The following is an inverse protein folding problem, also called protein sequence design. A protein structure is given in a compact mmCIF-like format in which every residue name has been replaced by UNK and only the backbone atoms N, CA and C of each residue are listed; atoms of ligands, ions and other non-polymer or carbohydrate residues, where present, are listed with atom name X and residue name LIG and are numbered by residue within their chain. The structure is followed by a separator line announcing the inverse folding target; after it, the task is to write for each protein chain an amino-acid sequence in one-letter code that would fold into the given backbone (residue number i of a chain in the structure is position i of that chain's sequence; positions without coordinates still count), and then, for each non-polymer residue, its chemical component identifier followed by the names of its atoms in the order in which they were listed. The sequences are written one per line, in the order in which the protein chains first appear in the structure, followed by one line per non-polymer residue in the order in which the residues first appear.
data_IF_279787114548
#
_entry.id   IF_279787114548
#
_cell.length_a   1.000
_cell.length_b   1.000
_cell.length_c   1.000
_cell.angle_alpha   90.00
_cell.angle_beta   90.00
_cell.angle_gamma   90.00
#
_symmetry.space_group_name_H-M   'P 1'
#
loop_
_entity.id
_entity.type
_entity.pdbx_description
1 polymer ?
#
# COMPACT_ATOMS: atom_id res chain seq x y z
N UNK A 1 -72.02 29.99 -66.82
CA UNK A 1 -71.06 30.34 -65.97
C UNK A 1 -71.94 29.80 -64.75
N UNK A 2 -70.70 29.42 -63.74
CA UNK A 2 -71.05 28.81 -62.44
C UNK A 2 -70.45 26.93 -62.79
N UNK A 3 -69.50 26.68 -62.49
CA UNK A 3 -68.51 25.43 -62.30
C UNK A 3 -68.93 25.37 -60.66
N UNK A 4 -69.37 23.90 -60.28
CA UNK A 4 -68.71 23.24 -60.17
C UNK A 4 -68.30 22.40 -58.40
N UNK A 5 -68.48 21.36 -57.94
CA UNK A 5 -67.68 20.97 -57.00
C UNK A 5 -68.07 21.36 -55.08
N UNK A 6 -68.94 20.80 -54.57
CA UNK A 6 -68.53 19.47 -53.98
C UNK A 6 -67.29 19.66 -52.84
N UNK A 7 -68.07 20.06 -51.34
CA UNK A 7 -67.54 19.74 -50.30
C UNK A 7 -67.89 19.92 -49.25
N UNK A 8 -68.27 18.61 -48.62
CA UNK A 8 -68.78 18.42 -46.92
C UNK A 8 -67.52 19.11 -46.24
N UNK A 9 -68.22 19.89 -45.51
CA UNK A 9 -67.03 21.08 -44.38
C UNK A 9 -67.07 19.67 -43.01
N UNK A 10 -66.17 19.10 -43.64
CA UNK A 10 -65.53 18.68 -41.82
C UNK A 10 -65.10 19.81 -40.86
N UNK A 11 -65.53 20.16 -40.15
CA UNK A 11 -65.54 21.35 -39.02
C UNK A 11 -64.04 20.62 -38.60
N UNK A 12 -63.43 22.02 -39.00
CA UNK A 12 -61.53 22.33 -38.73
C UNK A 12 -61.19 21.44 -37.07
N UNK A 13 -60.76 20.59 -37.30
CA UNK A 13 -59.87 20.28 -35.79
C UNK A 13 -59.23 21.41 -35.76
N UNK A 14 -60.02 22.08 -34.89
CA UNK A 14 -58.67 23.09 -34.15
C UNK A 14 -57.44 22.23 -33.69
N UNK A 15 -56.76 22.00 -34.08
CA UNK A 15 -55.20 21.59 -33.41
C UNK A 15 -55.36 22.49 -32.18
N UNK A 16 -55.89 21.73 -30.68
CA UNK A 16 -55.95 22.20 -29.94
C UNK A 16 -54.03 22.34 -29.72
N UNK A 17 -53.73 23.70 -29.65
CA UNK A 17 -52.63 24.23 -29.47
C UNK A 17 -52.43 23.16 -28.19
N UNK A 18 -51.47 22.16 -28.23
CA UNK A 18 -51.45 21.43 -26.63
C UNK A 18 -51.39 22.49 -25.69
N UNK A 19 -52.04 23.05 -24.98
CA UNK A 19 -52.33 23.58 -23.54
C UNK A 19 -50.71 23.22 -22.95
N UNK A 20 -49.70 23.40 -23.05
CA UNK A 20 -48.27 23.29 -21.94
C UNK A 20 -49.41 22.91 -20.66
N UNK A 21 -49.12 22.48 -19.95
CA UNK A 21 -49.70 21.77 -18.40
C UNK A 21 -49.05 23.21 -17.75
N UNK A 22 -50.22 23.54 -16.67
CA UNK A 22 -49.70 24.85 -16.64
C UNK A 22 -48.73 24.86 -15.25
N UNK A 23 -47.99 25.51 -15.23
CA UNK A 23 -46.83 26.05 -14.16
C UNK A 23 -46.64 24.71 -13.05
N UNK A 24 -45.30 23.88 -12.74
CA UNK A 24 -44.60 23.11 -12.34
C UNK A 24 -44.96 23.98 -11.09
N UNK A 25 -45.64 23.00 -10.00
CA UNK A 25 -45.46 23.73 -8.53
C UNK A 25 -44.05 23.14 -7.56
N UNK A 26 -43.49 24.66 -8.22
CA UNK A 26 -41.82 24.63 -7.39
C UNK A 26 -42.29 24.90 -5.97
N UNK A 27 -41.40 23.87 -5.48
CA UNK A 27 -41.36 24.32 -3.75
C UNK A 27 -40.73 25.43 -2.90
N UNK A 28 -41.48 26.29 -2.49
CA UNK A 28 -40.88 27.06 -1.92
C UNK A 28 -40.07 26.59 -0.49
N UNK A 29 -38.79 27.06 -0.37
CA UNK A 29 -38.33 27.07 1.01
C UNK A 29 -37.24 27.85 1.40
N UNK A 30 -37.04 27.70 2.75
CA UNK A 30 -35.95 28.81 3.45
C UNK A 30 -34.51 27.96 3.21
N UNK A 31 -33.42 28.90 2.94
CA UNK A 31 -32.15 28.76 2.82
C UNK A 31 -31.89 27.38 3.83
N UNK A 32 -32.67 27.49 5.11
CA UNK A 32 -31.85 26.93 6.03
C UNK A 32 -32.67 25.78 6.09
N UNK A 33 -34.22 25.24 5.48
CA UNK A 33 -34.56 24.00 5.31
C UNK A 33 -33.74 23.46 4.76
N UNK A 34 -33.35 23.77 3.46
CA UNK A 34 -32.43 23.00 2.81
C UNK A 34 -31.08 22.58 3.33
N UNK A 35 -30.49 23.54 4.22
CA UNK A 35 -29.33 23.57 4.77
C UNK A 35 -29.69 21.75 6.10
N UNK A 36 -31.30 21.82 6.56
CA UNK A 36 -31.13 20.88 7.52
C UNK A 36 -31.80 19.68 6.67
N UNK A 37 -32.52 19.66 5.67
CA UNK A 37 -32.48 19.01 4.74
C UNK A 37 -31.11 17.99 4.22
N UNK A 38 -30.63 18.46 3.77
CA UNK A 38 -28.92 18.09 3.28
C UNK A 38 -28.21 17.10 4.62
N UNK A 39 -28.41 18.22 5.71
CA UNK A 39 -27.48 17.64 6.50
C UNK A 39 -28.18 16.13 7.01
N UNK A 40 -29.73 16.08 7.32
CA UNK A 40 -30.40 14.72 8.00
C UNK A 40 -30.28 13.63 6.72
N UNK A 41 -30.71 14.09 5.83
CA UNK A 41 -29.62 13.37 4.60
C UNK A 41 -28.47 12.42 4.48
N UNK A 42 -27.48 13.60 4.69
CA UNK A 42 -26.48 12.97 5.44
C UNK A 42 -26.00 11.80 6.49
N UNK A 43 -26.98 12.19 7.08
CA UNK A 43 -26.58 11.82 8.55
C UNK A 43 -27.56 10.38 8.52
N UNK A 44 -28.37 10.49 8.45
CA UNK A 44 -29.29 9.32 7.91
C UNK A 44 -28.68 8.28 6.82
N UNK A 45 -27.94 8.55 5.78
CA UNK A 45 -26.99 7.90 5.07
C UNK A 45 -25.60 7.26 5.48
N UNK A 46 -25.44 8.24 6.48
CA UNK A 46 -24.16 7.58 7.40
C UNK A 46 -24.82 6.22 8.60
N UNK A 47 -25.64 6.55 8.71
CA UNK A 47 -26.49 5.56 9.94
C UNK A 47 -27.10 4.75 9.49
N UNK A 48 -27.23 4.53 8.19
CA UNK A 48 -27.68 3.65 7.24
C UNK A 48 -26.66 2.50 6.64
N UNK A 49 -25.54 3.21 5.91
CA UNK A 49 -24.08 2.47 5.97
C UNK A 49 -23.48 1.75 7.21
N UNK A 50 -23.59 2.50 8.32
CA UNK A 50 -23.21 2.13 9.54
C UNK A 50 -23.80 0.89 9.81
N UNK A 51 -25.34 1.06 10.18
CA UNK A 51 -25.86 -0.71 10.47
C UNK A 51 -25.85 -1.29 9.29
N UNK A 52 -25.48 -1.53 7.91
CA UNK A 52 -25.51 -2.61 6.73
C UNK A 52 -23.85 -2.68 7.07
N UNK A 53 -22.66 -2.35 7.53
CA UNK A 53 -21.69 -3.28 7.69
C UNK A 53 -21.58 -3.08 8.66
N UNK A 54 -20.39 -4.68 8.61
CA UNK A 54 -20.25 -5.43 10.24
C UNK A 54 -19.21 -4.58 11.08
N UNK A 55 -19.49 -4.44 12.19
CA UNK A 55 -18.45 -3.90 13.28
C UNK A 55 -17.40 -4.49 13.27
N UNK A 56 -16.30 -4.10 12.68
CA UNK A 56 -14.78 -4.72 12.29
C UNK A 56 -14.29 -4.63 13.86
N UNK A 57 -13.79 -5.92 14.14
CA UNK A 57 -12.97 -6.53 15.28
C UNK A 57 -11.73 -5.83 15.67
N UNK A 58 -11.00 -5.01 14.41
CA UNK A 58 -9.68 -4.43 14.02
C UNK A 58 -10.03 -3.08 14.28
N UNK A 59 -10.03 -1.91 15.53
CA UNK A 59 -10.75 -0.55 15.04
C UNK A 59 -10.26 -0.07 13.61
N UNK A 60 -9.54 -0.57 12.90
CA UNK A 60 -9.62 0.66 11.50
C UNK A 60 -10.42 0.75 10.88
N UNK A 61 -10.37 2.10 10.20
CA UNK A 61 -11.93 2.16 8.60
C UNK A 61 -11.76 0.75 7.87
N UNK A 62 -13.05 0.85 7.62
CA UNK A 62 -13.31 -0.49 6.74
C UNK A 62 -12.74 0.89 4.85
N UNK A 63 -11.93 0.29 4.13
CA UNK A 63 -11.90 0.90 3.01
C UNK A 63 -13.36 0.69 2.01
N UNK A 64 -13.83 -0.42 1.95
CA UNK A 64 -15.29 -0.31 1.32
C UNK A 64 -16.39 0.56 1.96
N UNK A 65 -16.04 0.47 3.15
CA UNK A 65 -17.32 1.61 3.94
C UNK A 65 -16.73 3.22 3.01
N UNK A 66 -15.88 3.47 3.06
CA UNK A 66 -15.18 4.50 3.10
C UNK A 66 -15.60 5.29 1.66
N UNK A 67 -15.20 4.18 0.68
CA UNK A 67 -15.85 4.28 -0.80
C UNK A 67 -17.47 4.20 -0.98
N UNK A 68 -18.14 3.59 -0.04
CA UNK A 68 -19.44 3.28 -0.80
C UNK A 68 -20.28 4.65 0.18
N UNK A 69 -19.63 5.41 1.66
CA UNK A 69 -19.90 6.58 1.88
C UNK A 69 -19.54 7.67 1.05
N UNK A 70 -18.46 7.81 -0.03
CA UNK A 70 -17.76 8.89 -0.60
C UNK A 70 -19.00 9.30 -1.87
N UNK A 71 -19.74 8.00 -2.33
CA UNK A 71 -20.15 7.61 -3.41
C UNK A 71 -21.84 7.81 -2.74
N UNK A 72 -21.87 7.55 -2.08
CA UNK A 72 -23.94 7.86 -1.68
C UNK A 72 -23.52 9.54 -1.12
N UNK A 73 -22.57 10.36 -0.68
CA UNK A 73 -22.62 11.39 -0.56
C UNK A 73 -22.45 11.99 -1.93
N UNK A 74 -21.78 11.91 -2.71
CA UNK A 74 -22.04 12.72 -4.03
C UNK A 74 -23.29 12.63 -5.17
N UNK A 75 -23.25 11.28 -5.11
CA UNK A 75 -25.34 11.21 -5.13
C UNK A 75 -26.24 12.08 -4.77
N UNK A 76 -26.27 12.18 -3.49
CA UNK A 76 -27.01 12.82 -2.37
C UNK A 76 -26.50 14.66 -2.81
N UNK A 77 -25.77 14.88 -3.01
CA UNK A 77 -25.92 16.26 -3.54
C UNK A 77 -25.92 16.66 -5.18
N UNK A 78 -25.73 15.22 -6.22
CA UNK A 78 -26.48 15.72 -7.26
C UNK A 78 -27.57 15.56 -7.37
N UNK A 79 -28.25 14.79 -6.55
CA UNK A 79 -29.80 14.85 -6.78
C UNK A 79 -30.30 16.15 -5.90
N UNK A 80 -29.79 16.64 -5.00
CA UNK A 80 -30.24 17.90 -4.67
C UNK A 80 -29.74 19.12 -6.07
N UNK A 81 -28.54 18.93 -6.47
CA UNK A 81 -28.38 19.99 -7.44
C UNK A 81 -29.70 19.88 -8.68
N UNK A 82 -29.64 18.60 -9.47
CA UNK A 82 -31.00 18.11 -9.94
C UNK A 82 -32.02 18.94 -9.64
N UNK A 83 -32.85 18.83 -8.22
CA UNK A 83 -33.74 19.47 -7.68
C UNK A 83 -33.81 20.87 -7.82
N UNK A 84 -32.63 21.65 -8.12
CA UNK A 84 -32.73 23.05 -7.92
C UNK A 84 -33.55 23.71 -9.38
N UNK A 85 -33.95 22.88 -10.04
CA UNK A 85 -35.09 23.53 -11.13
C UNK A 85 -36.34 23.56 -10.46
N UNK A 86 -36.91 22.59 -9.70
CA UNK A 86 -37.66 22.52 -9.27
C UNK A 86 -38.31 23.28 -7.48
N UNK A 87 -37.39 23.50 -7.19
CA UNK A 87 -37.41 24.71 -5.85
C UNK A 87 -37.09 26.08 -6.08
N UNK A 88 -37.43 26.46 -5.18
CA UNK A 88 -37.40 28.32 -5.22
C UNK A 88 -37.06 28.49 -3.94
N UNK A 89 -36.02 28.94 -3.24
CA UNK A 89 -35.08 29.37 -2.13
C UNK A 89 -35.43 30.85 -1.73
N UNK A 90 -35.91 31.00 -1.09
CA UNK A 90 -35.99 32.90 -0.21
C UNK A 90 -36.51 33.30 -1.67
N UNK A 91 -37.85 32.84 -2.34
CA UNK A 91 -37.82 33.46 -3.59
C UNK A 91 -37.42 34.24 -4.60
N UNK A 92 -36.15 34.05 -4.39
CA UNK A 92 -35.27 33.07 -5.93
C UNK A 92 -35.50 31.99 -6.50
N UNK A 93 -35.96 32.34 -7.68
CA UNK A 93 -36.31 31.33 -8.88
C UNK A 93 -35.05 30.53 -9.06
N UNK A 94 -34.14 29.22 -9.25
CA UNK A 94 -33.76 28.68 -10.02
C UNK A 94 -31.73 29.61 -10.02
N UNK A 95 -31.80 29.97 -8.73
CA UNK A 95 -30.26 30.58 -8.43
C UNK A 95 -28.96 30.20 -8.93
N UNK A 96 -28.59 31.09 -10.26
CA UNK A 96 -27.58 30.82 -10.76
C UNK A 96 -26.46 31.84 -9.98
N UNK A 97 -26.25 31.03 -9.02
CA UNK A 97 -24.80 30.55 -8.82
C UNK A 97 -25.34 28.55 -8.28
N UNK A 98 -24.04 28.13 -8.43
CA UNK A 98 -24.67 26.41 -8.26
C UNK A 98 -25.69 26.71 -6.70
N UNK A 99 -26.36 25.22 -6.55
CA UNK A 99 -26.79 25.23 -5.12
C UNK A 99 -26.09 25.54 -4.20
N UNK A 100 -24.58 24.79 -4.19
CA UNK A 100 -23.90 25.10 -3.32
C UNK A 100 -23.12 26.27 -2.95
N UNK A 101 -23.23 27.49 -3.88
CA UNK A 101 -23.12 28.54 -3.65
C UNK A 101 -23.56 29.27 -2.63
N UNK A 102 -25.08 29.43 -3.15
CA UNK A 102 -26.07 30.04 -2.12
C UNK A 102 -26.62 29.62 -0.75
N UNK A 103 -25.39 28.36 -0.85
CA UNK A 103 -25.68 27.37 0.67
C UNK A 103 -24.38 27.95 0.94
N UNK A 104 -23.33 28.59 0.45
CA UNK A 104 -22.13 29.09 1.12
C UNK A 104 -22.22 30.50 1.07
N UNK A 105 -22.89 31.19 0.63
CA UNK A 105 -22.96 32.77 -0.09
C UNK A 105 -23.79 33.52 1.32
N UNK A 106 -24.55 32.90 1.98
CA UNK A 106 -25.38 33.58 3.40
C UNK A 106 -24.65 33.68 4.43
N UNK A 107 -23.49 34.49 4.22
CA UNK A 107 -22.86 34.97 5.69
C UNK A 107 -22.56 34.77 7.15
N UNK A 108 -22.47 33.07 7.25
CA UNK A 108 -22.37 32.50 8.53
C UNK A 108 -21.57 31.49 8.51
N UNK A 109 -21.12 30.75 7.37
CA UNK A 109 -20.32 29.11 7.54
C UNK A 109 -18.77 29.67 7.59
N UNK A 110 -18.08 30.98 7.78
CA UNK A 110 -16.77 31.31 8.55
C UNK A 110 -16.87 30.34 9.83
N UNK A 111 -17.55 29.98 10.35
CA UNK A 111 -17.57 28.83 11.97
C UNK A 111 -18.56 27.57 11.38
N UNK A 112 -19.38 27.14 10.41
CA UNK A 112 -19.27 25.69 10.06
C UNK A 112 -18.76 24.83 9.28
N UNK A 113 -17.75 25.79 8.02
CA UNK A 113 -16.58 25.33 7.24
C UNK A 113 -15.27 25.65 7.78
N UNK A 114 -15.06 26.54 9.11
CA UNK A 114 -14.11 25.81 9.94
C UNK A 114 -13.88 24.28 10.27
N UNK A 115 -15.72 24.28 10.59
CA UNK A 115 -15.44 23.05 11.34
C UNK A 115 -15.19 21.49 10.66
N UNK A 116 -14.58 21.97 9.34
CA UNK A 116 -14.41 20.66 8.17
C UNK A 116 -13.01 21.20 7.90
N UNK A 117 -12.57 21.76 8.49
CA UNK A 117 -10.81 21.33 8.17
C UNK A 117 -10.26 20.78 9.13
N UNK A 118 -9.80 19.57 8.89
CA UNK A 118 -8.63 19.23 9.75
C UNK A 118 -7.83 19.80 10.49
N UNK A 119 -7.28 19.71 11.39
CA UNK A 119 -6.55 21.11 12.11
C UNK A 119 -4.92 21.00 11.60
N UNK A 120 -4.29 21.37 11.05
CA UNK A 120 -3.01 21.24 10.34
C UNK A 120 -2.52 20.37 11.57
N UNK A 121 -2.16 18.96 11.16
CA UNK A 121 -1.23 18.36 12.78
C UNK A 121 0.36 18.92 12.22
N UNK A 122 0.81 19.69 12.98
CA UNK A 122 2.21 20.09 13.39
C UNK A 122 3.18 19.07 13.52
N UNK A 123 2.78 18.30 13.87
CA UNK A 123 3.72 16.99 14.46
C UNK A 123 3.81 16.03 13.15
N UNK A 124 2.65 15.74 12.64
CA UNK A 124 2.75 14.50 11.58
C UNK A 124 3.38 15.28 9.94
N UNK A 125 3.00 16.40 9.98
CA UNK A 125 3.79 17.30 9.12
C UNK A 125 5.32 17.39 9.47
N UNK A 126 6.19 17.70 10.91
CA UNK A 126 7.03 17.63 11.17
C UNK A 126 7.92 15.94 10.49
N UNK A 127 7.05 14.98 10.49
CA UNK A 127 7.27 13.52 10.70
C UNK A 127 7.52 13.32 9.15
N UNK A 128 6.10 13.52 8.28
CA UNK A 128 6.70 14.14 6.85
C UNK A 128 7.54 14.71 6.30
N UNK A 129 7.97 15.99 6.87
CA UNK A 129 9.33 16.41 6.16
C UNK A 129 10.52 15.78 6.69
N UNK A 130 10.85 15.06 7.61
CA UNK A 130 11.75 14.03 8.58
C UNK A 130 11.96 12.97 7.61
N UNK A 131 10.67 12.39 7.18
CA UNK A 131 10.82 11.17 5.99
C UNK A 131 11.35 11.68 4.91
N UNK A 132 10.69 12.64 3.89
CA UNK A 132 11.35 12.99 2.79
C UNK A 132 12.75 13.63 2.94
N UNK A 133 13.57 14.54 4.00
CA UNK A 133 14.30 14.37 4.36
C UNK A 133 15.74 13.13 4.24
N UNK A 134 15.51 12.07 4.86
CA UNK A 134 15.57 11.14 4.75
C UNK A 134 15.75 10.12 3.51
N UNK A 135 14.53 10.14 2.80
CA UNK A 135 14.43 9.69 1.28
C UNK A 135 15.51 10.18 0.27
N UNK A 136 15.90 11.76 0.89
CA UNK A 136 16.54 12.43 -0.18
C UNK A 136 18.18 12.17 0.07
N UNK A 137 18.51 11.76 1.33
CA UNK A 137 19.48 11.92 1.91
C UNK A 137 19.68 9.90 1.27
N UNK A 138 19.02 8.84 1.24
CA UNK A 138 19.39 7.98 1.06
C UNK A 138 19.88 7.61 -0.39
N UNK A 139 18.44 8.42 -1.47
CA UNK A 139 18.89 8.93 -2.25
C UNK A 139 20.26 9.23 -3.23
N UNK A 140 20.87 10.15 -2.14
CA UNK A 140 22.37 10.95 -2.31
C UNK A 140 23.21 9.32 -2.23
N UNK A 141 23.06 8.89 -1.26
CA UNK A 141 24.03 7.88 -1.09
C UNK A 141 24.18 6.86 -1.75
N UNK A 142 23.22 6.03 -2.02
CA UNK A 142 22.66 5.02 -3.33
C UNK A 142 23.13 5.39 -4.79
N UNK A 143 23.19 6.99 -5.24
CA UNK A 143 23.40 7.29 -5.77
C UNK A 143 24.81 7.16 -6.13
N UNK A 144 25.54 7.86 -5.01
CA UNK A 144 27.27 8.11 -4.59
C UNK A 144 27.75 6.62 -4.68
N UNK A 145 26.94 5.55 -4.18
CA UNK A 145 27.09 4.04 -3.52
C UNK A 145 27.47 3.85 -5.30
N UNK A 146 26.24 3.99 -5.97
CA UNK A 146 26.22 3.44 -7.73
C UNK A 146 27.51 4.15 -8.19
N UNK A 147 27.61 5.15 -7.88
CA UNK A 147 28.92 5.31 -8.73
C UNK A 147 30.49 5.10 -8.26
N UNK A 148 30.55 5.07 -6.88
CA UNK A 148 31.72 5.02 -6.49
C UNK A 148 32.18 3.57 -6.36
N UNK A 149 30.96 2.70 -6.10
CA UNK A 149 31.07 1.37 -5.51
C UNK A 149 31.60 0.52 -6.60
N UNK A 150 31.39 0.17 -8.16
CA UNK A 150 32.41 -0.01 -8.81
C UNK A 150 33.15 0.34 -9.26
N UNK A 151 34.13 1.62 -9.40
CA UNK A 151 35.32 2.46 -9.17
C UNK A 151 35.98 1.67 -8.07
N UNK A 152 35.70 2.17 -6.90
CA UNK A 152 36.36 1.03 -5.46
C UNK A 152 36.71 -0.26 -5.75
N UNK A 153 35.65 -1.02 -6.01
CA UNK A 153 35.99 -2.24 -6.19
C UNK A 153 37.21 -2.56 -7.30
N UNK A 154 37.08 -1.85 -8.36
CA UNK A 154 37.93 -1.84 -9.46
C UNK A 154 39.49 -1.72 -8.99
N UNK A 155 39.71 -0.18 -8.10
CA UNK A 155 40.83 -0.24 -7.50
C UNK A 155 41.16 -1.29 -6.78
N UNK A 156 40.55 -1.49 -5.63
CA UNK A 156 40.52 -2.80 -4.91
C UNK A 156 40.98 -4.34 -5.84
N UNK A 157 41.21 -4.61 -6.65
CA UNK A 157 41.17 -5.45 -7.53
C UNK A 157 42.39 -5.61 -8.02
N UNK A 158 42.30 -4.38 -8.84
CA UNK A 158 43.77 -4.08 -9.30
C UNK A 158 45.07 -3.86 -8.37
N UNK A 159 45.22 -3.06 -7.52
CA UNK A 159 45.93 -3.13 -6.14
C UNK A 159 46.47 -4.36 -5.76
N UNK A 160 45.17 -5.57 -5.79
CA UNK A 160 45.95 -6.67 -5.45
C UNK A 160 46.81 -7.37 -6.70
N UNK A 161 46.16 -7.56 -7.49
CA UNK A 161 46.46 -7.93 -8.89
C UNK A 161 47.80 -7.35 -9.19
N UNK A 162 48.35 -6.09 -9.03
CA UNK A 162 50.16 -5.66 -8.69
C UNK A 162 50.51 -5.99 -7.93
N UNK A 163 49.91 -6.08 -6.84
CA UNK A 163 50.72 -6.87 -5.59
C UNK A 163 50.71 -8.46 -6.18
N UNK A 164 50.38 -9.67 -6.67
CA UNK A 164 50.80 -10.61 -6.77
C UNK A 164 51.80 -10.75 -7.95
N UNK A 165 51.57 -9.72 -8.73
CA UNK A 165 52.48 -9.81 -9.79
C UNK A 165 53.87 -9.48 -9.38
N UNK A 166 54.02 -8.84 -8.80
CA UNK A 166 55.44 -7.99 -7.44
C UNK A 166 55.90 -9.28 -7.24
N UNK A 167 54.86 -9.98 -6.55
CA UNK A 167 55.36 -10.71 -5.57
C UNK A 167 56.07 -12.44 -6.80
N UNK A 168 55.35 -12.46 -7.07
CA UNK A 168 55.86 -13.47 -8.99
C UNK A 168 56.91 -12.98 -9.46
N UNK A 169 57.07 -11.61 -9.77
CA UNK A 169 58.33 -11.53 -10.11
C UNK A 169 59.53 -11.50 -9.12
N UNK A 170 59.45 -11.31 -8.13
CA UNK A 170 60.11 -11.31 -7.06
C UNK A 170 60.80 -12.78 -6.70
N UNK A 171 59.68 -13.62 -6.64
CA UNK A 171 59.87 -15.56 -6.48
C UNK A 171 60.47 -15.85 -7.71
N UNK A 172 60.23 -15.03 -9.15
CA UNK A 172 60.47 -15.76 -10.13
C UNK A 172 62.76 -15.16 -10.24
N UNK A 173 62.97 -14.20 -9.45
CA UNK A 173 64.32 -13.20 -9.73
C UNK A 173 65.09 -13.92 -8.11
N UNK A 174 64.09 -14.80 -7.94
CA UNK A 174 65.04 -15.26 -6.08
C UNK A 174 65.11 -16.90 -6.66
N UNK A 175 64.35 -17.09 -7.49
CA UNK A 175 64.51 -18.66 -8.44
C UNK A 175 65.12 -18.26 -9.50
N UNK A 176 65.59 -17.86 -10.19
CA UNK A 176 66.47 -17.15 -11.44
C UNK A 176 68.37 -17.15 -10.87
N UNK A 177 68.05 -16.37 -9.50
CA UNK A 177 69.49 -16.45 -8.40
C UNK A 177 69.65 -18.01 -8.08
N UNK A 178 69.20 -18.79 -7.81
CA UNK A 178 69.24 -20.23 -7.55
C UNK A 178 69.57 -21.72 -8.83
N UNK A 179 69.21 -21.13 -9.85
CA UNK A 179 69.27 -21.89 -10.92
C UNK A 179 70.72 -21.56 -11.79
N UNK A 180 71.44 -20.76 -11.14
CA UNK A 180 72.89 -20.81 -11.23
C UNK A 180 73.95 -21.89 -10.74
N UNK A 181 73.00 -23.13 -10.18
CA UNK A 181 73.84 -24.07 -9.25
C UNK A 181 73.23 -25.02 -9.99
N UNK A 182 73.85 -25.61 -10.97
CA UNK A 182 73.84 -27.27 -11.95
C UNK A 182 72.97 -28.03 -11.42
N UNK A 183 72.17 -28.56 -12.70
CA UNK A 183 70.94 -29.25 -12.25
C UNK A 183 71.24 -30.94 -12.09
N UNK A 184 70.77 -31.35 -10.75
CA UNK A 184 70.83 -32.85 -9.96
C UNK A 184 69.45 -33.03 -10.07
N UNK A 185 68.95 -33.88 -11.37
CA UNK A 185 67.75 -34.78 -11.13
C UNK A 185 66.92 -35.08 -9.65
N UNK A 186 65.41 -34.19 -10.25
CA UNK A 186 64.42 -34.43 -9.33
C UNK A 186 63.70 -35.23 -9.55
N UNK A 187 64.18 -36.69 -8.56
CA UNK A 187 63.04 -37.58 -8.68
C UNK A 187 61.71 -36.90 -7.92
N UNK A 188 60.34 -36.79 -8.51
CA UNK A 188 59.08 -36.76 -7.48
C UNK A 188 58.56 -37.50 -6.81
N UNK A 189 58.99 -37.29 -5.54
CA UNK A 189 58.99 -37.93 -4.31
C UNK A 189 57.89 -37.09 -4.11
N UNK A 190 56.78 -37.78 -3.97
CA UNK A 190 55.10 -37.58 -3.65
C UNK A 190 55.06 -36.59 -2.33
N UNK A 191 54.57 -35.36 -2.20
CA UNK A 191 54.05 -35.07 -1.56
C UNK A 191 52.61 -34.92 -1.16
N UNK A 192 52.29 -35.97 -0.41
CA UNK A 192 51.46 -36.09 0.39
C UNK A 192 51.91 -36.92 2.22
N UNK A 193 52.57 -35.49 2.90
CA UNK A 193 52.64 -35.77 4.05
C UNK A 193 51.45 -36.08 4.99
N UNK A 194 50.10 -36.25 4.73
CA UNK A 194 48.87 -36.17 5.19
C UNK A 194 48.04 -37.23 5.14
N UNK A 195 47.91 -38.50 4.62
CA UNK A 195 47.29 -39.38 4.06
C UNK A 195 46.79 -39.70 5.24
N UNK A 196 47.93 -40.03 6.44
CA UNK A 196 47.31 -40.83 7.05
C UNK A 196 46.42 -40.66 8.59
N UNK A 197 46.31 -38.93 8.78
CA UNK A 197 45.63 -38.32 9.47
C UNK A 197 44.39 -37.90 8.51
N UNK A 198 44.34 -38.11 7.85
CA UNK A 198 43.11 -38.18 7.04
C UNK A 198 42.12 -39.34 7.42
N UNK A 199 42.91 -40.51 7.43
CA UNK A 199 42.23 -41.29 7.39
C UNK A 199 42.14 -41.87 8.96
N UNK A 200 42.94 -41.29 9.79
CA UNK A 200 42.37 -41.32 11.30
C UNK A 200 41.09 -40.33 11.40
N UNK A 201 41.49 -39.26 10.89
CA UNK A 201 40.07 -38.83 11.20
C UNK A 201 38.77 -39.00 10.65
N UNK A 202 38.85 -39.72 9.62
CA UNK A 202 37.61 -40.54 8.97
C UNK A 202 37.16 -41.85 9.54
N UNK A 203 37.94 -42.34 10.06
CA UNK A 203 37.35 -44.06 10.94
C UNK A 203 36.84 -43.43 12.72
N UNK A 204 37.22 -41.97 13.22
CA UNK A 204 37.22 -41.50 14.62
C UNK A 204 35.38 -41.01 13.77
N UNK A 205 35.39 -40.62 12.27
CA UNK A 205 33.88 -39.34 12.55
C UNK A 205 32.85 -41.09 11.91
N UNK A 206 33.65 -42.11 11.85
CA UNK A 206 32.57 -43.13 11.74
C UNK A 206 31.83 -44.05 12.56
N UNK A 207 33.01 -43.95 13.76
CA UNK A 207 32.99 -44.15 15.07
C UNK A 207 32.05 -43.31 15.77
N UNK A 208 32.05 -42.20 15.87
CA UNK A 208 30.72 -41.19 16.54
C UNK A 208 29.69 -41.18 15.94
N UNK A 209 29.73 -41.32 14.47
CA UNK A 209 28.34 -41.45 13.81
C UNK A 209 27.47 -42.58 14.36
N UNK A 210 28.43 -43.80 14.47
CA UNK A 210 27.89 -44.99 14.80
C UNK A 210 27.47 -45.16 16.17
N UNK A 211 27.91 -44.26 17.06
CA UNK A 211 27.41 -44.18 18.71
C UNK A 211 26.35 -43.07 18.47
N UNK A 212 26.12 -42.13 17.94
CA UNK A 212 24.76 -41.31 17.57
C UNK A 212 23.89 -41.99 17.26
N UNK A 213 24.00 -42.75 16.06
CA UNK A 213 23.11 -44.09 15.62
C UNK A 213 22.55 -45.32 16.66
N UNK A 214 23.34 -45.30 17.85
CA UNK A 214 22.75 -45.72 18.77
C UNK A 214 22.46 -44.94 20.00
N UNK A 215 22.83 -43.99 20.21
CA UNK A 215 22.24 -43.30 21.34
C UNK A 215 21.11 -42.24 21.00
N UNK A 216 20.51 -42.02 19.64
CA UNK A 216 19.60 -40.74 19.48
C UNK A 216 18.33 -41.87 19.79
N UNK A 217 18.56 -42.89 19.23
CA UNK A 217 17.14 -43.61 19.82
C UNK A 217 16.36 -43.33 21.15
N UNK A 218 17.68 -43.76 22.17
CA UNK A 218 17.72 -44.04 23.49
C UNK A 218 17.21 -41.90 23.96
N UNK A 219 17.73 -41.35 23.15
CA UNK A 219 17.57 -39.77 24.20
C UNK A 219 16.26 -39.45 23.39
N UNK A 220 15.80 -40.05 22.27
CA UNK A 220 14.59 -39.46 21.79
C UNK A 220 13.47 -40.58 22.93
N UNK A 221 13.69 -41.48 23.08
CA UNK A 221 12.25 -42.34 24.12
C UNK A 221 12.58 -41.71 25.93
N UNK A 222 13.72 -40.88 26.11
CA UNK A 222 13.58 -40.21 27.15
C UNK A 222 12.54 -38.75 26.87
N UNK A 223 13.08 -38.22 26.00
CA UNK A 223 12.14 -36.86 25.93
C UNK A 223 10.74 -37.44 25.63
N UNK A 224 10.26 -38.34 24.82
CA UNK A 224 8.89 -39.16 25.20
C UNK A 224 8.68 -39.13 26.12
N UNK A 225 9.58 -39.41 27.39
CA UNK A 225 9.23 -39.94 28.32
C UNK A 225 8.46 -39.00 29.55
N UNK A 226 9.52 -37.80 29.06
CA UNK A 226 9.37 -36.51 29.97
C UNK A 226 8.42 -35.87 29.69
N UNK A 227 8.16 -35.66 27.94
CA UNK A 227 6.68 -35.23 27.57
C UNK A 227 5.48 -36.18 28.41
N UNK A 228 5.41 -36.74 28.53
CA UNK A 228 4.63 -38.06 29.22
C UNK A 228 4.19 -37.66 30.48
N UNK A 229 5.78 -37.25 31.18
CA UNK A 229 5.46 -37.17 32.53
C UNK A 229 5.11 -35.06 32.88
N UNK A 230 5.61 -34.54 32.02
CA UNK A 230 4.89 -33.13 31.63
C UNK A 230 2.98 -33.28 31.40
N UNK A 231 2.73 -33.88 30.99
CA UNK A 231 1.60 -33.48 30.31
C UNK A 231 0.51 -34.54 31.69
N UNK A 232 1.15 -35.38 32.39
CA UNK A 232 0.48 -36.00 33.49
C UNK A 232 0.23 -35.35 34.90
N UNK A 233 1.89 -34.61 35.25
CA UNK A 233 1.30 -33.57 35.78
C UNK A 233 0.41 -32.02 35.59
N UNK A 234 1.10 -31.78 34.17
CA UNK A 234 -0.83 -30.80 33.86
C UNK A 234 -1.46 -30.78 34.10
N UNK A 235 -2.12 -32.28 33.61
CA UNK A 235 -3.84 -32.59 33.86
C UNK A 235 -3.91 -33.02 34.95
N UNK A 236 -3.24 -33.37 36.15
CA UNK A 236 -3.36 -33.36 37.76
C UNK A 236 -3.16 -31.92 37.94
N UNK A 237 -2.68 -30.78 37.65
CA UNK A 237 -3.11 -29.53 38.07
C UNK A 237 -4.03 -28.83 37.69
N UNK A 238 -4.73 -29.34 36.80
CA UNK A 238 -5.98 -28.53 36.10
C UNK A 238 -7.08 -29.58 37.20
N UNK A 239 -7.06 -30.34 37.78
CA UNK A 239 -8.29 -30.81 38.73
C UNK A 239 -8.30 -30.77 40.34
#
# INVERSE_FOLDING_TARGET
MAAAESGRTIPDFEIRQLHHPPIHQKLQLVSQDVRFLQKKFLDIAKSKVDANFPAQSSGGQDPLKEQVEEIVKEFILRTIELSKHSLVVNGIEGADPSLDSLMKGAELDKDEETDKYEPFDLELNEQVRELYSQIDKETVEVTKLRREGPLRALEAYKSKLDKLDEQRANAQTESMDMDDAVPADVKMQEFLPRSENIAADFESLIATLRDMKKNVPATAARLDRAEAAITHLNYRNSK
#
